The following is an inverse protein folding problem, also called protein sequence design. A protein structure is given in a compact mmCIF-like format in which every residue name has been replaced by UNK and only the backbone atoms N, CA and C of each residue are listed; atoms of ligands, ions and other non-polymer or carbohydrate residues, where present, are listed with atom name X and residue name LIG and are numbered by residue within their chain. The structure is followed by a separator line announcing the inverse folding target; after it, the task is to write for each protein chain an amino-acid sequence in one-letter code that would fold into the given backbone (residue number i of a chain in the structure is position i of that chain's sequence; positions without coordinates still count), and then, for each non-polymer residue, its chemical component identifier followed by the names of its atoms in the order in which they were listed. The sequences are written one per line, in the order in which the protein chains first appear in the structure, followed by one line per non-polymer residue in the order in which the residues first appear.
data_IF_985503461648
#
_entry.id   IF_985503461648
#
_cell.length_a   1.000
_cell.length_b   1.000
_cell.length_c   1.000
_cell.angle_alpha   90.00
_cell.angle_beta   90.00
_cell.angle_gamma   90.00
#
_symmetry.space_group_name_H-M   'P 1'
#
loop_
_entity.id
_entity.type
_entity.pdbx_description
1 polymer ?
#
# COMPACT_ATOMS: atom_id res chain seq x y z
N UNK A 1 -28.78 38.46 -3.78
CA UNK A 1 -28.33 38.82 -4.96
C UNK A 1 -26.97 39.44 -4.40
N UNK A 2 -26.33 38.54 -4.55
CA UNK A 2 -25.20 37.84 -5.86
C UNK A 2 -25.45 36.87 -6.25
N UNK A 3 -25.99 35.85 -7.32
CA UNK A 3 -25.69 34.19 -7.92
C UNK A 3 -24.29 34.29 -8.53
N UNK A 4 -23.47 35.12 -8.16
CA UNK A 4 -21.99 34.94 -8.48
C UNK A 4 -21.00 34.73 -7.75
N UNK A 5 -21.23 35.08 -5.85
CA UNK A 5 -19.95 34.82 -5.20
C UNK A 5 -19.95 33.31 -4.78
N UNK A 6 -20.19 32.42 -5.39
CA UNK A 6 -20.53 30.89 -5.22
C UNK A 6 -20.36 29.89 -6.66
N UNK A 7 -19.08 30.80 -7.20
CA UNK A 7 -18.66 30.24 -8.50
C UNK A 7 -16.97 29.98 -7.94
N UNK A 8 -16.08 30.47 -7.27
CA UNK A 8 -15.00 30.35 -6.87
C UNK A 8 -14.27 30.10 -5.60
N UNK A 9 -14.85 29.69 -4.83
CA UNK A 9 -14.65 29.33 -3.26
C UNK A 9 -13.24 28.06 -3.68
N UNK A 10 -12.06 28.21 -3.57
CA UNK A 10 -11.19 27.16 -3.83
C UNK A 10 -11.61 26.22 -2.13
N UNK A 11 -12.54 25.90 -1.94
CA UNK A 11 -12.72 25.11 -0.98
C UNK A 11 -12.90 23.69 -0.78
N UNK A 12 -12.28 22.80 -2.19
CA UNK A 12 -11.79 21.95 -2.72
C UNK A 12 -10.23 21.59 -2.66
N UNK A 13 -9.55 22.64 -1.91
CA UNK A 13 -8.04 23.15 -1.60
C UNK A 13 -7.43 23.10 -0.30
N UNK A 14 -9.12 22.82 0.51
CA UNK A 14 -8.58 23.54 1.90
C UNK A 14 -8.20 21.67 2.21
N UNK A 15 -6.71 21.93 2.89
CA UNK A 15 -6.00 21.05 3.09
C UNK A 15 -6.01 20.44 4.29
N UNK A 16 -6.92 19.51 4.54
CA UNK A 16 -7.33 18.47 5.73
C UNK A 16 -6.29 17.63 6.15
N UNK A 17 -5.30 17.42 6.39
CA UNK A 17 -4.44 16.99 6.74
C UNK A 17 -4.71 15.64 8.03
N UNK A 18 -5.44 14.56 7.24
CA UNK A 18 -5.74 13.16 8.00
C UNK A 18 -5.16 12.84 8.91
N UNK A 19 -5.31 13.33 9.90
CA UNK A 19 -4.64 12.51 10.69
C UNK A 19 -3.78 11.27 10.81
N UNK A 20 -4.63 10.83 11.01
CA UNK A 20 -4.72 8.49 10.24
C UNK A 20 -3.74 8.55 9.53
N UNK A 21 -3.71 8.97 8.30
CA UNK A 21 -2.77 9.28 7.34
C UNK A 21 -1.38 9.73 7.63
N UNK A 22 -1.19 10.47 8.12
CA UNK A 22 0.37 11.33 8.43
C UNK A 22 0.22 10.49 10.11
N UNK A 23 -0.60 9.75 10.59
CA UNK A 23 0.31 8.53 11.79
C UNK A 23 0.86 7.67 10.72
N UNK A 24 -0.08 6.71 9.74
CA UNK A 24 0.13 5.65 8.84
C UNK A 24 1.74 6.47 8.29
N UNK A 25 1.93 7.35 7.45
CA UNK A 25 3.02 7.56 7.05
C UNK A 25 3.96 7.66 8.25
N UNK A 26 4.24 8.24 9.12
CA UNK A 26 4.88 8.74 9.77
C UNK A 26 5.41 7.45 10.40
N UNK A 27 4.47 6.27 11.01
CA UNK A 27 4.80 5.36 11.55
C UNK A 27 5.59 3.70 10.69
N UNK A 28 4.98 4.48 9.18
CA UNK A 28 6.02 2.95 8.06
C UNK A 28 7.32 3.83 7.92
N UNK A 29 7.81 4.96 8.05
CA UNK A 29 8.77 5.75 7.92
C UNK A 29 9.44 5.52 9.14
N UNK A 30 9.21 5.50 10.70
CA UNK A 30 9.40 5.23 11.59
C UNK A 30 9.93 3.96 11.78
N UNK A 31 8.84 3.14 11.70
CA UNK A 31 9.64 1.53 11.62
C UNK A 31 10.33 1.49 10.82
N UNK A 32 10.66 1.25 9.70
CA UNK A 32 11.50 1.51 8.64
C UNK A 32 13.22 1.67 9.21
N UNK A 33 12.91 3.09 9.52
CA UNK A 33 14.32 3.83 10.10
C UNK A 33 15.14 3.37 11.00
N UNK A 34 13.84 2.39 11.98
CA UNK A 34 13.95 2.00 13.20
C UNK A 34 14.74 0.50 13.06
N UNK A 35 14.30 -0.09 11.87
CA UNK A 35 14.64 -1.54 11.47
C UNK A 35 16.21 -1.19 11.15
N UNK A 36 15.90 -0.38 10.35
CA UNK A 36 17.40 0.32 9.18
C UNK A 36 18.95 0.40 10.41
N UNK A 37 18.45 1.17 11.53
CA UNK A 37 19.54 1.85 12.44
C UNK A 37 19.76 1.17 13.39
N UNK A 38 18.41 0.92 14.16
CA UNK A 38 17.97 -0.21 15.71
C UNK A 38 18.26 -1.44 15.60
N UNK A 39 17.86 -2.08 14.55
CA UNK A 39 17.91 -3.87 14.06
C UNK A 39 18.85 -3.99 13.23
N UNK A 40 19.40 -3.87 12.33
CA UNK A 40 20.41 -4.36 11.63
C UNK A 40 21.33 -4.20 12.16
N UNK A 41 21.86 -3.45 13.25
CA UNK A 41 23.06 -3.66 14.26
C UNK A 41 23.12 -4.64 14.73
N UNK A 42 21.66 -5.62 15.05
CA UNK A 42 21.81 -6.48 16.38
C UNK A 42 21.91 -7.95 15.85
N UNK A 43 21.71 -7.70 14.25
CA UNK A 43 21.24 -9.16 13.38
C UNK A 43 23.20 -9.23 12.47
N UNK A 44 23.33 -10.69 13.16
CA UNK A 44 25.00 -10.33 12.50
C UNK A 44 25.27 -11.15 10.76
N UNK A 45 23.56 -11.10 10.29
CA UNK A 45 23.71 -11.48 8.57
C UNK A 45 22.80 -10.09 8.16
N UNK A 46 22.98 -9.18 8.71
CA UNK A 46 22.24 -7.79 7.99
C UNK A 46 23.42 -6.95 7.14
N UNK A 47 22.68 -7.91 5.64
CA UNK A 47 23.68 -7.25 4.54
C UNK A 47 23.44 -5.24 4.31
N UNK A 48 24.30 -4.72 3.53
CA UNK A 48 24.22 -3.49 3.50
C UNK A 48 22.74 -3.04 2.75
N UNK A 49 22.29 -1.90 2.88
CA UNK A 49 21.50 -1.09 2.54
C UNK A 49 21.62 -0.32 1.47
N UNK A 50 20.71 -0.70 -0.02
CA UNK A 50 21.13 0.32 -0.82
C UNK A 50 20.26 1.66 -0.35
N UNK A 51 20.69 2.83 -0.88
CA UNK A 51 20.14 4.18 -1.63
C UNK A 51 19.20 4.01 -2.13
N UNK A 52 18.74 3.26 -3.30
CA UNK A 52 18.24 3.26 -4.19
C UNK A 52 16.93 2.14 -3.42
N UNK A 53 17.19 1.50 -2.61
CA UNK A 53 15.82 0.48 -1.58
C UNK A 53 15.45 1.95 -0.74
N UNK A 54 16.13 2.90 -0.37
CA UNK A 54 15.82 3.78 1.01
C UNK A 54 14.73 4.56 -0.34
N UNK A 55 15.33 5.01 -1.33
CA UNK A 55 14.60 6.00 -2.24
C UNK A 55 13.33 5.12 -2.62
N UNK A 56 13.14 4.07 -3.23
CA UNK A 56 12.07 3.13 -3.46
C UNK A 56 11.10 3.52 -2.10
N UNK A 57 11.51 3.11 -1.46
CA UNK A 57 10.51 2.60 0.47
C UNK A 57 9.82 4.31 0.22
N UNK A 58 10.85 5.23 0.24
CA UNK A 58 10.04 6.95 0.35
C UNK A 58 9.18 7.09 -0.74
N UNK A 59 9.50 6.61 -1.80
CA UNK A 59 8.28 6.63 -2.88
C UNK A 59 7.03 6.08 -2.85
N UNK A 60 7.12 4.57 -2.32
CA UNK A 60 6.44 4.27 -2.03
C UNK A 60 5.33 4.90 -0.80
N UNK A 61 5.67 5.30 0.15
CA UNK A 61 5.12 5.74 1.02
C UNK A 61 4.40 7.40 1.10
N UNK A 62 5.61 7.81 0.18
CA UNK A 62 5.08 9.47 -1.11
C UNK A 62 3.48 9.37 -1.77
N UNK A 63 3.57 7.99 -2.20
CA UNK A 63 2.39 7.59 -3.41
C UNK A 63 1.61 7.56 -2.55
N UNK A 64 1.29 6.64 -1.31
CA UNK A 64 0.24 6.45 -0.20
C UNK A 64 -0.34 7.74 0.50
N UNK A 65 0.83 9.05 0.81
CA UNK A 65 0.58 9.90 1.09
C UNK A 65 -0.12 10.95 0.58
N UNK A 66 0.39 10.82 -0.80
CA UNK A 66 -0.39 11.85 -2.06
C UNK A 66 -1.67 11.39 -2.47
N UNK A 67 -1.93 9.97 -2.72
CA UNK A 67 -3.17 9.23 -2.83
C UNK A 67 -4.32 9.56 -1.69
N UNK A 68 -3.60 9.71 -0.51
CA UNK A 68 -4.69 9.80 0.65
C UNK A 68 -4.88 11.40 1.56
N UNK A 69 -3.49 11.77 1.85
CA UNK A 69 -3.20 13.01 2.73
C UNK A 69 -3.57 14.21 1.47
N UNK A 70 -3.66 14.24 0.63
CA UNK A 70 -3.68 15.61 -0.29
C UNK A 70 -5.37 15.52 -0.50
N UNK A 71 -5.67 16.95 -0.83
CA UNK A 71 -7.52 17.26 -1.56
C UNK A 71 -7.90 16.49 -2.69
N UNK A 72 -7.18 15.46 -3.24
CA UNK A 72 -7.59 14.27 -3.71
C UNK A 72 -8.38 13.14 -3.25
N UNK A 73 -8.15 13.26 -2.46
CA UNK A 73 -8.76 12.51 -0.91
C UNK A 73 -10.36 12.45 -1.14
N UNK A 74 -10.32 14.02 -0.50
CA UNK A 74 -11.83 14.13 -0.66
C UNK A 74 -12.41 15.05 -1.87
N UNK A 75 -11.41 15.38 -3.12
CA UNK A 75 -11.86 14.72 -4.64
C UNK A 75 -12.55 13.96 -4.69
N UNK A 76 -12.15 12.86 -4.44
CA UNK A 76 -12.27 11.36 -4.89
C UNK A 76 -13.52 11.18 -4.27
N UNK A 77 -13.67 11.29 -3.24
CA UNK A 77 -15.02 10.63 -2.40
C UNK A 77 -15.78 10.98 -2.70
N UNK A 78 -16.42 12.85 -2.71
CA UNK A 78 -17.28 13.07 -2.57
C UNK A 78 -18.20 14.35 -3.99
N UNK A 79 -16.96 13.95 -5.11
CA UNK A 79 -17.09 14.95 -6.10
C UNK A 79 -16.60 14.18 -7.68
N UNK A 80 -15.66 13.08 -7.64
CA UNK A 80 -15.09 12.39 -8.77
C UNK A 80 -14.70 11.05 -8.78
N UNK A 81 -15.54 10.13 -9.04
CA UNK A 81 -15.30 8.44 -9.32
C UNK A 81 -14.26 8.55 -10.03
N UNK A 82 -13.82 9.11 -11.17
CA UNK A 82 -12.06 9.00 -11.65
C UNK A 82 -11.43 9.29 -10.79
N UNK A 83 -11.21 10.38 -10.21
CA UNK A 83 -10.05 10.48 -9.13
C UNK A 83 -10.35 9.70 -8.30
N UNK A 84 -11.38 8.96 -7.62
CA UNK A 84 -11.68 7.76 -7.11
C UNK A 84 -10.71 6.39 -7.28
N UNK A 85 -10.89 6.11 -8.48
CA UNK A 85 -10.24 5.31 -9.32
C UNK A 85 -8.67 5.26 -9.24
N UNK A 86 -8.24 6.24 -9.35
CA UNK A 86 -6.96 6.79 -9.47
C UNK A 86 -6.69 6.96 -8.17
N UNK A 87 -6.69 7.04 -7.42
CA UNK A 87 -6.49 7.02 -5.79
C UNK A 87 -6.13 5.60 -5.50
N UNK A 88 -7.57 4.72 -5.85
CA UNK A 88 -7.18 3.03 -5.95
C UNK A 88 -5.70 2.48 -6.67
N UNK A 89 -6.03 3.07 -7.86
CA UNK A 89 -4.80 2.30 -8.66
C UNK A 89 -3.47 2.94 -8.20
N UNK A 90 -2.94 3.96 -7.41
CA UNK A 90 -1.62 4.83 -6.66
C UNK A 90 -1.77 3.35 -5.48
N UNK A 91 -2.42 3.33 -5.02
CA UNK A 91 -2.61 2.79 -3.32
C UNK A 91 -2.41 1.08 -4.00
N UNK A 92 -2.94 0.15 -4.94
CA UNK A 92 -2.85 -0.95 -5.62
C UNK A 92 -1.49 -1.27 -6.65
N UNK A 93 -1.03 -0.22 -7.23
CA UNK A 93 -0.21 -0.75 -8.42
C UNK A 93 0.87 0.51 -8.53
N UNK A 94 1.11 1.15 -7.73
CA UNK A 94 2.24 2.25 -7.67
C UNK A 94 3.00 2.24 -5.92
N UNK A 95 2.31 2.02 -5.04
CA UNK A 95 2.63 1.88 -3.76
C UNK A 95 3.27 0.31 -3.28
N UNK A 96 2.89 -0.99 -3.35
CA UNK A 96 2.85 -1.32 -3.14
C UNK A 96 4.26 -2.20 -3.65
N UNK A 97 4.86 -2.30 -5.18
CA UNK A 97 6.27 -2.86 -5.29
C UNK A 97 6.85 -1.93 -5.26
N UNK A 98 6.60 -0.65 -5.27
CA UNK A 98 7.38 -0.34 -4.49
C UNK A 98 8.33 -0.19 -3.31
N UNK A 99 7.34 -0.09 -2.25
CA UNK A 99 7.58 -0.55 -0.87
C UNK A 99 8.35 -1.70 -0.24
N UNK A 100 7.85 -3.08 -1.45
CA UNK A 100 8.42 -4.42 -1.34
C UNK A 100 9.61 -4.33 -1.61
N UNK A 101 9.85 -3.43 -3.04
CA UNK A 101 11.58 -2.84 -3.20
C UNK A 101 12.64 -2.59 -2.81
N UNK A 102 11.73 -1.62 -1.75
CA UNK A 102 12.30 -0.83 -0.73
C UNK A 102 12.97 -1.28 0.69
N UNK A 103 12.39 -2.39 0.69
CA UNK A 103 12.66 -3.11 2.07
C UNK A 103 13.78 -4.43 1.60
N UNK A 104 14.94 -3.97 2.30
CA UNK A 104 16.30 -4.93 2.35
C UNK A 104 15.70 -6.58 2.65
N UNK A 105 16.46 -7.42 1.68
CA UNK A 105 15.87 -8.93 1.90
C UNK A 105 16.27 -9.27 3.61
N UNK A 106 17.29 -9.20 4.07
CA UNK A 106 16.93 -9.26 5.37
C UNK A 106 16.56 -9.42 6.43
N UNK A 107 15.66 -7.64 6.03
CA UNK A 107 14.27 -7.59 6.30
C UNK A 107 13.22 -8.29 6.28
N UNK A 108 12.92 -8.71 5.34
CA UNK A 108 12.18 -9.64 5.04
C UNK A 108 12.07 -11.06 5.13
N UNK A 109 13.57 -11.61 5.40
CA UNK A 109 13.82 -12.50 5.81
C UNK A 109 13.71 -12.79 7.15
N UNK A 110 14.54 -11.81 8.42
CA UNK A 110 13.55 -11.62 9.52
C UNK A 110 12.05 -11.30 9.94
N UNK A 111 11.61 -10.73 9.00
CA UNK A 111 9.67 -10.85 9.69
C UNK A 111 9.17 -12.07 8.71
N UNK A 112 9.86 -13.02 7.79
CA UNK A 112 8.59 -14.01 7.08
C UNK A 112 9.50 -14.93 7.06
N UNK A 113 10.53 -15.21 7.42
CA UNK A 113 11.65 -16.34 7.65
C UNK A 113 12.03 -17.40 8.51
N UNK A 114 11.31 -16.49 9.14
CA UNK A 114 11.08 -17.76 10.82
C UNK A 114 10.62 -19.10 10.57
N UNK A 115 11.35 -20.41 11.24
CA UNK A 115 11.18 -21.69 11.42
C UNK A 115 9.08 -21.89 11.13
N UNK A 116 8.64 -20.71 12.37
CA UNK A 116 6.93 -21.04 12.19
C UNK A 116 6.79 -20.26 11.15
N UNK A 117 7.16 -18.94 10.60
CA UNK A 117 6.27 -18.19 10.21
C UNK A 117 6.28 -18.68 8.62
N UNK A 118 7.38 -19.46 8.05
CA UNK A 118 7.87 -19.68 7.04
C UNK A 118 6.69 -20.73 5.84
N UNK A 119 6.54 -21.42 6.38
CA UNK A 119 5.04 -22.12 6.31
C UNK A 119 4.41 -21.68 5.83
N UNK A 120 3.61 -20.98 6.85
CA UNK A 120 2.46 -19.64 6.55
C UNK A 120 2.92 -18.46 5.17
N UNK A 121 3.86 -18.24 5.55
CA UNK A 121 4.21 -17.16 4.13
C UNK A 121 4.18 -17.35 2.84
N UNK A 122 4.79 -18.99 2.85
CA UNK A 122 4.57 -20.29 1.48
C UNK A 122 3.04 -19.73 1.13
N UNK A 123 1.83 -20.39 1.87
CA UNK A 123 0.63 -20.67 1.64
C UNK A 123 -0.35 -19.18 1.03
N UNK A 124 0.57 -18.10 2.08
CA UNK A 124 -0.53 -16.34 2.33
C UNK A 124 -0.16 -16.34 0.86
N UNK A 125 1.27 -15.93 0.89
CA UNK A 125 2.08 -15.67 -0.35
C UNK A 125 2.31 -16.47 -1.64
N UNK A 126 1.40 -17.26 -2.14
CA UNK A 126 1.11 -18.16 -2.82
C UNK A 126 0.78 -17.49 -4.14
N UNK A 127 1.15 -17.15 -5.45
CA UNK A 127 1.05 -16.80 -6.20
C UNK A 127 -0.88 -16.59 -6.76
N UNK A 128 -1.40 -18.12 -6.98
CA UNK A 128 -2.72 -18.46 -6.92
C UNK A 128 -3.30 -17.59 -6.00
N UNK A 129 -3.15 -17.74 -4.58
CA UNK A 129 -3.77 -17.31 -3.43
C UNK A 129 -3.73 -15.86 -3.15
N UNK A 130 -2.62 -15.22 -3.64
CA UNK A 130 -2.61 -13.46 -3.69
C UNK A 130 -3.02 -13.48 -4.62
N UNK A 131 -3.26 -13.87 -6.16
CA UNK A 131 -4.22 -13.60 -7.40
C UNK A 131 -5.33 -13.55 -6.87
N UNK A 132 -6.30 -14.35 -6.53
CA UNK A 132 -7.78 -14.86 -6.03
C UNK A 132 -8.44 -13.94 -4.76
N UNK A 133 -7.02 -13.67 -3.95
CA UNK A 133 -7.52 -12.45 -2.68
C UNK A 133 -7.15 -11.04 -3.51
N UNK A 134 -6.96 -10.21 -3.95
CA UNK A 134 -6.66 -9.15 -4.43
C UNK A 134 -7.59 -9.28 -5.15
N UNK A 135 -7.50 -10.17 -6.66
CA UNK A 135 -9.37 -10.12 -7.30
C UNK A 135 -10.64 -9.79 -6.58
N UNK A 136 -10.81 -10.70 -6.14
CA UNK A 136 -11.77 -10.60 -4.79
C UNK A 136 -12.09 -9.84 -4.27
N UNK A 137 -11.17 -9.24 -3.79
CA UNK A 137 -11.14 -7.77 -2.69
C UNK A 137 -12.08 -6.90 -3.81
N UNK A 138 -11.22 -6.48 -5.31
CA UNK A 138 -11.55 -5.49 -6.06
C UNK A 138 -12.57 -5.68 -6.60
N UNK A 139 -13.05 -6.95 -6.41
CA UNK A 139 -14.53 -6.97 -7.24
C UNK A 139 -15.78 -6.68 -5.91
N UNK A 140 -15.45 -7.10 -4.65
CA UNK A 140 -16.14 -7.01 -3.47
C UNK A 140 -16.23 -5.38 -2.77
N UNK A 141 -14.90 -4.84 -3.21
CA UNK A 141 -14.84 -3.47 -2.83
C UNK A 141 -15.80 -2.48 -3.71
N UNK A 142 -15.92 -2.96 -4.86
CA UNK A 142 -16.78 -2.07 -5.57
C UNK A 142 -18.05 -2.19 -5.97
N UNK A 143 -18.57 -3.59 -5.05
CA UNK A 143 -20.04 -3.47 -5.03
C UNK A 143 -20.47 -2.61 -4.92
N UNK A 144 -21.54 -2.27 -5.25
CA UNK A 144 -22.42 -0.91 -5.05
C UNK A 144 -22.75 -0.64 -3.26
N UNK A 145 -22.87 -1.61 -2.88
CA UNK A 145 -23.53 -1.99 -1.46
C UNK A 145 -22.14 -1.19 -0.60
N UNK A 146 -21.36 -1.90 -0.61
CA UNK A 146 -20.10 -1.94 -0.52
C UNK A 146 -19.18 -0.34 -0.52
N UNK A 147 -19.48 0.13 -1.76
CA UNK A 147 -19.60 1.67 -1.50
C UNK A 147 -19.82 2.89 -1.48
N UNK A 148 -21.57 1.92 -1.29
CA UNK A 148 -22.66 3.19 -0.70
C UNK A 148 -22.24 3.20 1.10
N UNK A 149 -21.80 2.27 1.70
CA UNK A 149 -21.82 2.02 3.26
C UNK A 149 -20.36 2.49 3.75
N UNK A 150 -19.24 2.54 2.25
CA UNK A 150 -17.62 3.09 2.84
C UNK A 150 -18.07 4.36 2.84
N UNK A 151 -18.74 5.15 1.81
CA UNK A 151 -18.83 6.27 2.17
C UNK A 151 -19.36 7.06 2.76
N UNK A 152 -20.11 6.16 3.74
CA UNK A 152 -21.29 6.53 5.18
C UNK A 152 -20.26 6.21 6.41
N UNK A 153 -19.50 5.29 6.66
CA UNK A 153 -19.01 5.00 7.77
C UNK A 153 -17.52 5.06 7.54
N UNK A 154 -16.47 5.88 7.94
CA UNK A 154 -15.68 6.58 8.08
C UNK A 154 -14.35 5.63 8.22
N UNK A 155 -14.85 4.50 9.80
CA UNK A 155 -13.97 3.77 9.64
C UNK A 155 -13.72 2.55 8.69
N UNK A 156 -15.19 2.54 8.49
CA UNK A 156 -15.12 1.13 6.92
C UNK A 156 -14.56 1.64 5.91
N UNK A 157 -14.52 2.66 5.91
CA UNK A 157 -13.72 3.25 4.30
C UNK A 157 -12.49 3.09 4.60
N UNK A 158 -11.69 3.22 5.55
CA UNK A 158 -10.51 3.18 5.92
C UNK A 158 -9.88 1.60 6.30
N UNK A 159 -10.87 0.87 6.63
CA UNK A 159 -10.31 -0.98 6.50
C UNK A 159 -10.47 -1.19 5.37
N UNK A 160 -11.38 -0.76 4.34
CA UNK A 160 -11.55 -0.91 3.00
C UNK A 160 -10.38 -0.80 2.28
N UNK A 161 -9.73 0.60 2.15
CA UNK A 161 -8.47 0.91 1.62
C UNK A 161 -7.05 0.58 2.39
N UNK A 162 -7.33 0.07 3.43
CA UNK A 162 -6.12 -0.71 4.09
C UNK A 162 -6.63 -2.61 3.49
N UNK A 163 -7.76 -2.98 3.25
CA UNK A 163 -7.44 -4.16 3.13
C UNK A 163 -6.89 -4.16 1.64
N UNK A 164 -7.58 -3.04 0.71
CA UNK A 164 -6.58 -3.05 -0.80
C UNK A 164 -5.51 -3.01 -0.35
N UNK A 165 -5.06 -2.41 -0.29
CA UNK A 165 -3.33 -2.04 0.18
C UNK A 165 -2.84 -3.42 0.40
N UNK A 166 -3.33 -3.97 1.41
CA UNK A 166 -2.75 -5.22 2.01
C UNK A 166 -3.02 -6.67 1.29
N UNK A 167 -4.01 -6.56 0.55
CA UNK A 167 -4.24 -7.57 -0.71
C UNK A 167 -2.79 -6.88 -1.90
N UNK A 168 -2.83 -5.54 -2.12
CA UNK A 168 -2.13 -5.38 -3.23
C UNK A 168 -0.57 -6.16 -2.65
N UNK A 169 -0.30 -5.61 -1.68
CA UNK A 169 1.43 -6.06 -1.25
C UNK A 169 1.39 -7.90 -1.21
N UNK A 170 0.43 -8.44 -1.16
CA UNK A 170 0.03 -9.72 -1.49
C UNK A 170 0.31 -9.96 -2.74
N UNK A 171 -0.30 -9.25 -3.99
CA UNK A 171 -0.46 -9.54 -5.33
C UNK A 171 0.86 -9.29 -5.76
N UNK A 172 1.79 -8.41 -5.11
CA UNK A 172 2.75 -7.85 -5.90
C UNK A 172 4.06 -8.44 -5.22
N UNK A 173 3.97 -9.37 -4.11
CA UNK A 173 5.20 -10.18 -3.60
C UNK A 173 5.70 -11.51 -4.11
N UNK A 174 4.73 -12.30 -4.89
CA UNK A 174 5.34 -13.14 -5.77
C UNK A 174 6.17 -12.56 -7.08
N UNK A 175 6.16 -11.54 -7.81
CA UNK A 175 6.71 -10.32 -8.63
C UNK A 175 8.05 -9.68 -8.30
N UNK A 176 7.86 -8.67 -7.44
CA UNK A 176 8.97 -8.15 -6.79
C UNK A 176 9.77 -8.46 -5.11
N UNK A 177 8.88 -9.68 -4.56
CA UNK A 177 9.73 -10.23 -3.20
C UNK A 177 10.72 -11.26 -3.69
N UNK A 178 11.27 -10.99 -2.33
CA UNK A 178 12.81 -11.33 -2.85
C UNK A 178 13.55 -11.96 -1.64
N UNK A 179 12.87 -13.09 -0.66
CA UNK A 179 13.18 -14.05 0.01
C UNK A 179 14.05 -15.39 -1.01
N UNK A 180 14.67 -15.90 -0.70
CA UNK A 180 15.49 -17.44 -1.18
C UNK A 180 14.61 -18.31 -0.19
N UNK A 181 13.72 -18.85 -1.31
CA UNK A 181 12.95 -20.04 -0.66
C UNK A 181 11.39 -19.50 -0.30
N UNK A 182 11.26 -18.04 -0.61
CA UNK A 182 9.74 -17.74 -1.45
C UNK A 182 9.27 -17.97 -2.82
N UNK A 183 7.80 -18.60 -3.07
CA UNK A 183 7.94 -18.74 -4.21
C UNK A 183 7.97 -17.47 -5.29
N UNK A 184 8.75 -17.33 -5.92
CA UNK A 184 8.79 -16.97 -7.42
C UNK A 184 8.49 -17.13 -8.51
N UNK A 185 7.23 -16.36 -9.32
CA UNK A 185 6.91 -16.76 -10.59
C UNK A 185 8.31 -16.71 -11.34
N UNK A 186 8.27 -17.75 -12.43
CA UNK A 186 9.21 -18.00 -13.69
C UNK A 186 8.76 -16.88 -14.65
N UNK A 187 9.69 -16.36 -15.44
CA UNK A 187 9.74 -15.13 -16.29
C UNK A 187 8.04 -15.10 -16.73
N UNK A 188 7.86 -16.33 -17.88
CA UNK A 188 6.68 -16.66 -18.55
C UNK A 188 5.41 -16.36 -18.14
N UNK A 189 5.39 -16.63 -16.39
CA UNK A 189 4.31 -16.92 -15.61
C UNK A 189 4.32 -15.28 -14.83
N UNK A 190 5.29 -14.76 -14.64
CA UNK A 190 5.01 -12.89 -14.24
C UNK A 190 4.43 -12.40 -15.26
N UNK A 191 4.49 -12.70 -16.58
CA UNK A 191 4.45 -11.98 -17.54
C UNK A 191 2.53 -12.22 -17.53
N UNK A 192 1.87 -13.36 -17.19
CA UNK A 192 0.89 -13.78 -17.40
C UNK A 192 -0.26 -13.48 -16.13
N UNK A 193 0.64 -12.90 -14.99
CA UNK A 193 -0.12 -12.93 -13.98
C UNK A 193 0.18 -11.24 -13.49
#
# INVERSE_FOLDING_TARGET
MTLFDNIGGVEWLDWHLHPDVVLLCVTLLGAYFYAINGLRPRLSDAGRVKHSQVVLYLCGVLAIFVATGTPIHDLSEQYLLSVHMVQHLLLTLVAPPLLIAGVPSWLWRAMLGGKHVLPVTRIVLHPLVTFGVFNFLIVVTHLPFVVDYALREHWFHFFVHAALVGSALMMWWPVVGGIEGAPRLTYPYQMAY
#
